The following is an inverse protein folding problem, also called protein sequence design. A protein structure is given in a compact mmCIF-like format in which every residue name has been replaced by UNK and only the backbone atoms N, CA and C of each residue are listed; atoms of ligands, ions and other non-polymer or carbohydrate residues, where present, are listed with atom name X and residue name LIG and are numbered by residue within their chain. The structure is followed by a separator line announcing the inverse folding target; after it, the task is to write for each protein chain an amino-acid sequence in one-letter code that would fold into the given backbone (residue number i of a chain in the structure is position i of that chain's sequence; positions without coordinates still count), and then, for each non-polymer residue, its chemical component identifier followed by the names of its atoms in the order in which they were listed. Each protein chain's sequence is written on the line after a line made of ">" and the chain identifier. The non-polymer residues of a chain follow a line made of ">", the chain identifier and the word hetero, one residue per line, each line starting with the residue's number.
data_IF_930659175929
#
_entry.id   IF_930659175929
#
_cell.length_a   1.000
_cell.length_b   1.000
_cell.length_c   1.000
_cell.angle_alpha   90.00
_cell.angle_beta   90.00
_cell.angle_gamma   90.00
#
_symmetry.space_group_name_H-M   'P 1'
#
loop_
_entity.id
_entity.type
_entity.pdbx_description
1 polymer ?
#
# COMPACT_ATOMS: atom_id res chain seq x y z
N UNK A 1 -2.42 -16.38 9.43
CA UNK A 1 -1.70 -16.00 7.76
C UNK A 1 -2.31 -17.07 7.21
N UNK A 2 -2.33 -18.74 7.57
CA UNK A 2 -3.41 -19.22 6.60
C UNK A 2 -4.81 -19.03 6.00
N UNK A 3 -5.88 -18.55 6.73
CA UNK A 3 -6.83 -18.26 6.79
C UNK A 3 -7.34 -16.93 6.15
N UNK A 4 -6.36 -15.97 6.01
CA UNK A 4 -6.10 -15.09 5.28
C UNK A 4 -5.86 -15.28 3.80
N UNK A 5 -4.80 -16.01 3.53
CA UNK A 5 -4.88 -16.56 2.32
C UNK A 5 -5.94 -17.42 1.55
N UNK A 6 -6.39 -18.17 2.22
CA UNK A 6 -7.65 -18.85 1.61
C UNK A 6 -9.10 -18.13 2.01
N UNK A 7 -9.34 -17.00 2.75
CA UNK A 7 -10.39 -15.76 2.31
C UNK A 7 -10.36 -15.02 1.60
N UNK A 8 -8.59 -14.91 0.93
CA UNK A 8 -8.60 -14.11 -0.26
C UNK A 8 -8.19 -14.71 -1.51
N UNK A 9 -7.85 -15.63 -1.39
CA UNK A 9 -7.76 -16.28 -3.13
C UNK A 9 -9.20 -17.43 -3.55
N UNK A 10 -9.34 -18.37 -2.33
CA UNK A 10 -10.03 -19.24 -1.91
C UNK A 10 -11.55 -19.32 -1.27
N UNK A 11 -12.12 -20.39 -0.97
CA UNK A 11 -13.52 -20.35 0.12
C UNK A 11 -14.18 -20.11 -0.66
N UNK A 12 -15.87 -19.89 -0.32
CA UNK A 12 -17.37 -19.41 -0.94
C UNK A 12 -17.08 -18.35 -1.38
N UNK A 13 -16.49 -17.22 -0.94
CA UNK A 13 -16.51 -15.82 -1.57
C UNK A 13 -14.85 -15.42 -1.05
N UNK A 14 -14.15 -15.63 -2.20
CA UNK A 14 -12.78 -15.02 -2.40
C UNK A 14 -13.00 -13.34 -2.48
N UNK A 15 -12.13 -13.09 -1.68
CA UNK A 15 -12.03 -11.17 -1.40
C UNK A 15 -11.50 -10.72 -2.84
N UNK A 16 -10.87 -11.25 -3.12
CA UNK A 16 -10.07 -10.83 -5.11
C UNK A 16 -10.99 -11.01 -5.67
N UNK A 17 -12.08 -11.70 -5.99
CA UNK A 17 -12.90 -11.50 -6.62
C UNK A 17 -14.37 -10.60 -6.73
N UNK A 18 -14.16 -9.83 -5.55
CA UNK A 18 -15.28 -9.04 -5.17
C UNK A 18 -15.25 -7.95 -4.89
N UNK A 19 -13.62 -7.48 -5.48
CA UNK A 19 -13.29 -6.05 -5.05
C UNK A 19 -12.85 -5.75 -3.95
N UNK A 20 -12.55 -6.89 -2.77
CA UNK A 20 -12.12 -6.31 -1.48
C UNK A 20 -10.94 -6.88 -1.52
N UNK A 21 -10.26 -6.49 -2.54
CA UNK A 21 -8.54 -7.32 -2.76
C UNK A 21 -7.55 -6.24 -1.55
N UNK A 22 -8.16 -4.62 -2.04
CA UNK A 22 -7.51 -3.81 -1.62
C UNK A 22 -7.61 -3.28 0.09
N UNK A 23 -8.77 -3.68 0.46
CA UNK A 23 -9.27 -3.79 1.97
C UNK A 23 -8.25 -4.80 2.78
N UNK A 24 -8.00 -5.97 1.92
CA UNK A 24 -7.73 -7.15 2.40
C UNK A 24 -6.12 -6.96 2.28
N UNK A 25 -5.46 -6.18 1.75
CA UNK A 25 -3.85 -5.32 1.63
C UNK A 25 -3.76 -4.48 2.83
N UNK A 26 -4.82 -3.62 2.85
CA UNK A 26 -4.22 -2.70 3.57
C UNK A 26 -4.64 -3.36 5.17
N UNK A 27 -5.32 -4.01 5.55
CA UNK A 27 -5.40 -4.74 6.90
C UNK A 27 -4.49 -5.89 7.10
N UNK A 28 -4.13 -6.72 6.07
CA UNK A 28 -3.26 -8.05 6.46
C UNK A 28 -1.80 -7.36 6.04
N UNK A 29 -1.45 -6.40 5.38
CA UNK A 29 -0.28 -5.94 4.82
C UNK A 29 -0.01 -4.49 6.20
N UNK A 30 -0.74 -4.23 6.42
CA UNK A 30 -0.83 -2.50 7.20
C UNK A 30 -1.15 -3.30 8.76
N UNK A 31 -2.50 -3.19 8.98
CA UNK A 31 -2.85 -3.02 10.36
C UNK A 31 -1.99 -4.25 11.32
N UNK A 32 -2.53 -5.79 10.37
CA UNK A 32 -1.99 -6.84 10.97
C UNK A 32 -0.46 -6.97 11.60
N UNK A 33 -0.05 -7.09 10.99
CA UNK A 33 1.84 -6.80 10.89
C UNK A 33 2.43 -5.90 11.99
N UNK A 34 1.60 -4.64 11.82
CA UNK A 34 2.28 -3.58 12.56
C UNK A 34 1.81 -3.50 13.75
N UNK A 35 0.38 -3.77 14.20
CA UNK A 35 -0.12 -3.91 15.24
C UNK A 35 0.09 -4.65 16.02
N UNK A 36 0.23 -5.89 15.44
CA UNK A 36 0.79 -7.16 16.26
C UNK A 36 2.24 -7.58 16.96
N UNK A 37 3.07 -6.56 16.06
CA UNK A 37 4.10 -6.58 16.46
C UNK A 37 4.68 -5.37 17.33
N UNK A 38 3.84 -4.38 17.56
CA UNK A 38 4.04 -3.35 18.67
C UNK A 38 3.10 -3.79 19.92
N UNK A 39 1.97 -4.83 19.99
CA UNK A 39 1.25 -5.26 20.88
C UNK A 39 2.69 -6.12 21.50
N UNK A 40 3.02 -7.01 21.32
CA UNK A 40 3.71 -8.06 21.74
C UNK A 40 5.27 -7.44 22.16
N UNK A 41 5.56 -5.96 21.56
CA UNK A 41 6.17 -5.20 22.67
C UNK A 41 5.96 -4.49 23.29
N UNK A 42 4.83 -3.80 23.47
CA UNK A 42 4.22 -2.84 24.53
C UNK A 42 3.05 -3.56 25.32
N UNK A 43 2.51 -4.26 25.12
CA UNK A 43 1.48 -5.03 25.70
C UNK A 43 0.15 -4.42 25.31
N UNK A 44 0.10 -3.38 24.94
CA UNK A 44 -1.40 -2.66 24.22
C UNK A 44 -1.45 -2.17 22.86
N UNK A 45 -2.48 -1.92 22.49
CA UNK A 45 -2.88 -1.13 21.27
C UNK A 45 -3.63 0.14 21.09
N UNK A 46 -3.58 0.65 22.41
CA UNK A 46 -4.69 1.78 22.72
C UNK A 46 -3.56 3.38 21.76
N UNK A 47 -2.76 3.12 21.33
CA UNK A 47 -2.10 4.38 20.87
C UNK A 47 -2.39 5.23 19.74
N UNK A 48 -3.28 5.93 19.45
CA UNK A 48 -3.89 6.17 17.90
C UNK A 48 -2.63 6.59 16.87
N UNK A 49 -1.46 6.91 17.26
CA UNK A 49 -0.38 7.27 16.18
C UNK A 49 -0.10 5.63 15.57
N UNK A 50 -0.19 4.42 16.46
CA UNK A 50 0.01 3.27 15.94
C UNK A 50 -0.69 3.04 14.78
N UNK A 51 -2.10 2.92 14.86
CA UNK A 51 -3.36 2.74 13.52
C UNK A 51 -3.27 4.07 12.65
N UNK A 52 -2.83 5.15 12.82
CA UNK A 52 -2.25 6.15 11.96
C UNK A 52 -1.31 5.36 11.30
N UNK A 53 0.12 4.54 11.74
CA UNK A 53 1.30 4.44 10.81
C UNK A 53 0.91 2.79 10.09
N UNK A 54 0.04 2.24 10.96
CA UNK A 54 -0.22 0.84 10.21
C UNK A 54 -1.36 1.13 9.34
N UNK A 55 -1.92 1.97 9.08
CA UNK A 55 -2.89 3.00 8.05
C UNK A 55 -2.19 3.33 6.92
N UNK A 56 -0.86 4.04 7.30
CA UNK A 56 -0.44 4.71 6.05
C UNK A 56 0.45 3.22 5.29
N UNK A 57 1.08 2.61 5.81
CA UNK A 57 2.11 1.91 5.59
C UNK A 57 0.77 0.61 4.84
N UNK A 58 -0.06 0.11 5.01
CA UNK A 58 -1.47 -0.18 4.51
C UNK A 58 -1.70 0.30 2.95
N UNK A 59 -2.05 1.52 2.94
CA UNK A 59 -2.59 2.42 1.76
C UNK A 59 -1.06 2.25 1.04
N UNK A 60 0.31 2.60 1.62
CA UNK A 60 1.45 2.22 0.57
C UNK A 60 1.28 0.72 -0.20
N UNK A 61 1.13 -0.35 1.02
CA UNK A 61 1.15 -1.35 0.27
C UNK A 61 -0.32 -1.81 -1.13
N UNK A 62 -0.76 -1.38 -0.70
CA UNK A 62 -1.96 -1.19 -1.36
C UNK A 62 -1.67 -0.96 -3.05
N UNK A 63 -0.99 0.21 -3.17
CA UNK A 63 0.01 0.59 -4.38
C UNK A 63 0.34 -0.72 -4.90
N UNK A 64 0.91 -1.54 -4.41
CA UNK A 64 1.62 -2.71 -5.09
C UNK A 64 0.27 -3.69 -6.16
N UNK A 65 -0.73 -3.44 -5.42
CA UNK A 65 -2.00 -4.45 -5.60
C UNK A 65 -2.30 -3.38 -6.72
N UNK A 66 -2.92 -2.18 -6.68
CA UNK A 66 -3.25 -1.16 -7.43
C UNK A 66 -2.17 -1.84 -8.96
N UNK A 67 -0.91 -1.70 -9.04
CA UNK A 67 0.26 -1.96 -10.05
C UNK A 67 -0.18 -3.38 -10.44
N UNK A 68 -0.10 -4.50 -9.90
CA UNK A 68 -0.66 -5.59 -10.53
C UNK A 68 -2.42 -5.60 -11.15
N UNK A 69 -3.15 -5.03 -10.27
CA UNK A 69 -4.76 -4.93 -11.01
C UNK A 69 -4.32 -4.37 -11.98
N UNK A 70 -3.73 -3.06 -12.04
CA UNK A 70 -3.60 -2.86 -13.31
C UNK A 70 -2.73 -3.37 -14.23
N UNK A 71 -1.98 -4.03 -14.26
CA UNK A 71 -1.52 -4.80 -15.19
C UNK A 71 -2.26 -5.45 -15.74
N UNK A 72 -2.72 -6.65 -15.01
CA UNK A 72 -3.59 -8.15 -15.06
C UNK A 72 -5.14 -7.53 -15.40
N UNK A 73 -5.81 -6.51 -15.36
CA UNK A 73 -6.96 -5.61 -15.60
C UNK A 73 -7.68 -6.95 -16.74
N UNK A 74 -6.95 -6.67 -17.62
CA UNK A 74 -7.63 -7.90 -18.95
C UNK A 74 -7.74 -9.44 -18.96
N UNK A 75 -6.69 -9.72 -18.10
CA UNK A 75 -7.21 -11.27 -17.98
C UNK A 75 -7.85 -11.27 -16.94
N UNK A 76 -7.91 -10.12 -15.58
CA UNK A 76 -8.69 -10.39 -14.80
C UNK A 76 -10.68 -10.41 -15.00
N UNK A 77 -10.45 -9.53 -16.04
CA UNK A 77 -12.13 -9.38 -16.88
C UNK A 77 -12.41 -10.75 -17.11
N UNK A 78 -11.55 -11.52 -17.86
CA UNK A 78 -11.62 -12.30 -18.76
C UNK A 78 -11.80 -13.69 -17.40
N UNK A 79 -11.11 -13.40 -16.61
CA UNK A 79 -11.41 -14.48 -15.54
C UNK A 79 -12.56 -14.48 -14.53
N UNK A 80 -13.62 -13.47 -14.62
CA UNK A 80 -14.82 -13.23 -14.08
C UNK A 80 -14.46 -12.20 -12.76
N UNK A 81 -13.14 -11.83 -12.72
CA UNK A 81 -12.58 -11.02 -11.44
C UNK A 81 -13.29 -9.52 -11.76
N UNK A 82 -13.63 -9.01 -10.17
CA UNK A 82 -13.86 -8.39 -10.06
C UNK A 82 -13.33 -6.76 -9.24
N UNK A 83 -12.23 -6.92 -9.42
CA UNK A 83 -11.51 -5.66 -9.19
C UNK A 83 -11.53 -4.49 -9.06
N UNK A 84 -11.41 -3.16 -8.09
CA UNK A 84 -11.48 -2.44 -8.51
C UNK A 84 -11.03 -1.83 -9.51
N UNK A 85 -10.01 -1.77 -10.20
CA UNK A 85 -9.41 -1.42 -11.60
C UNK A 85 -10.40 -2.14 -12.63
N UNK A 86 -10.63 -3.15 -12.83
CA UNK A 86 -11.54 -4.00 -13.87
C UNK A 86 -12.96 -2.95 -13.52
N UNK A 87 -13.29 -2.78 -12.23
CA UNK A 87 -15.08 -2.42 -12.20
C UNK A 87 -14.67 -0.84 -12.90
N UNK A 88 -13.77 0.09 -12.52
CA UNK A 88 -13.51 1.48 -12.19
C UNK A 88 -13.05 1.73 -13.84
N UNK A 89 -12.44 0.95 -14.46
CA UNK A 89 -11.04 0.97 -15.62
C UNK A 89 -9.76 1.38 -15.50
N UNK A 90 -8.97 1.04 -16.75
CA UNK A 90 -7.91 1.33 -16.20
C UNK A 90 -7.41 2.65 -16.17
N UNK A 91 -7.99 3.83 -16.31
CA UNK A 91 -7.84 5.04 -16.11
C UNK A 91 -7.60 5.48 -14.21
N UNK A 92 -8.38 4.50 -14.01
CA UNK A 92 -8.68 4.57 -12.25
C UNK A 92 -7.30 4.50 -11.45
N UNK A 93 -6.49 3.71 -12.05
CA UNK A 93 -5.68 3.03 -11.42
C UNK A 93 -4.18 4.33 -11.04
N UNK A 94 -3.90 4.84 -11.76
CA UNK A 94 -3.60 5.96 -11.75
C UNK A 94 -3.20 7.19 -10.69
N UNK A 95 -4.92 7.10 -10.84
CA UNK A 95 -5.70 8.35 -9.65
C UNK A 95 -5.84 7.71 -8.35
N UNK A 96 -6.16 5.96 -7.71
CA UNK A 96 -6.21 5.48 -7.00
C UNK A 96 -4.84 5.51 -6.46
N UNK A 97 -3.91 4.95 -7.11
CA UNK A 97 -2.31 4.86 -7.21
C UNK A 97 -1.57 6.03 -5.99
N UNK A 98 -2.22 7.46 -7.00
CA UNK A 98 -1.49 8.49 -6.11
C UNK A 98 -2.38 9.32 -5.08
N UNK A 99 -3.62 8.43 -4.56
CA UNK A 99 -4.47 9.30 -3.72
C UNK A 99 -4.06 8.24 -2.71
N UNK A 100 -3.63 6.60 -2.77
CA UNK A 100 -3.20 6.22 -1.45
C UNK A 100 -1.88 6.45 -0.98
N UNK A 101 -0.88 7.10 -1.89
CA UNK A 101 0.43 7.17 -1.47
C UNK A 101 -0.20 8.47 -0.20
N UNK A 102 -0.49 9.91 -1.22
CA UNK A 102 -1.43 10.87 -0.36
C UNK A 102 -1.53 10.97 0.59
N UNK A 103 -2.21 9.95 0.77
CA UNK A 103 -2.84 9.69 2.10
C UNK A 103 -1.97 9.22 2.92
N UNK A 104 -1.16 8.30 2.41
CA UNK A 104 -0.55 7.47 3.85
C UNK A 104 0.45 8.49 4.05
N UNK A 105 1.09 9.10 3.28
CA UNK A 105 1.85 10.54 3.40
C UNK A 105 1.35 11.60 4.94
N UNK A 106 -0.03 11.52 4.13
CA UNK A 106 -0.83 12.69 5.45
C UNK A 106 -0.62 12.12 6.48
N UNK A 107 -1.19 10.59 6.50
CA UNK A 107 -1.42 9.70 8.08
C UNK A 107 -0.19 10.05 8.90
N UNK A 108 1.32 10.40 8.10
CA UNK A 108 2.70 10.18 8.97
C UNK A 108 2.40 11.45 9.67
N UNK A 109 1.59 12.69 9.38
CA UNK A 109 1.62 13.60 10.38
C UNK A 109 2.19 14.11 11.66
N UNK A 110 1.34 12.93 12.37
CA UNK A 110 1.79 12.85 14.03
C UNK A 110 3.59 12.46 14.50
N UNK A 111 4.02 12.11 13.68
CA UNK A 111 5.76 12.02 13.65
C UNK A 111 6.63 12.99 12.65
N UNK A 112 6.09 13.38 12.43
CA UNK A 112 6.97 14.85 11.68
C UNK A 112 7.54 15.27 12.28
N UNK A 113 8.43 15.73 12.07
CA UNK A 113 9.53 17.12 12.79
C UNK A 113 10.23 17.63 11.74
N UNK A 114 10.97 18.74 11.27
CA UNK A 114 11.54 19.30 10.60
C UNK A 114 12.83 18.54 10.01
N UNK A 115 13.20 17.80 10.26
CA UNK A 115 14.26 16.87 9.92
C UNK A 115 13.67 15.65 9.46
N UNK A 116 12.34 15.16 9.99
CA UNK A 116 11.46 13.65 8.94
C UNK A 116 11.17 14.01 7.97
N UNK A 117 10.92 15.54 7.65
CA UNK A 117 10.39 16.28 6.65
C UNK A 117 11.27 16.56 5.39
N UNK A 118 13.01 16.47 6.08
CA UNK A 118 13.64 16.78 5.02
C UNK A 118 14.32 15.35 4.82
N UNK A 119 14.05 14.33 5.31
CA UNK A 119 14.25 12.65 5.24
C UNK A 119 12.91 12.53 4.39
N UNK A 120 12.10 13.27 3.69
CA UNK A 120 10.89 12.43 2.97
C UNK A 120 11.44 12.94 1.87
N UNK A 121 11.72 14.11 1.19
CA UNK A 121 11.85 14.45 0.26
C UNK A 121 12.37 13.33 -0.68
N UNK A 122 13.45 12.42 -0.66
CA UNK A 122 13.94 11.69 -1.18
C UNK A 122 12.89 10.60 -1.49
N UNK A 123 11.98 9.94 -0.90
CA UNK A 123 10.76 9.30 -0.67
C UNK A 123 9.75 10.40 -1.36
N UNK A 124 9.62 11.26 -1.74
CA UNK A 124 8.87 12.04 -2.49
C UNK A 124 9.11 11.70 -3.95
N UNK A 125 10.28 12.23 -3.98
CA UNK A 125 10.49 11.97 -5.45
C UNK A 125 10.84 10.69 -6.35
N UNK A 126 10.82 9.74 -5.33
CA UNK A 126 10.98 8.11 -5.95
C UNK A 126 9.25 7.91 -6.43
N UNK A 127 8.50 7.99 -5.36
CA UNK A 127 6.92 8.07 -5.52
C UNK A 127 6.79 8.82 -6.53
N UNK A 128 6.68 10.24 -7.05
CA UNK A 128 6.78 10.96 -7.87
C UNK A 128 6.87 9.94 -9.42
N UNK A 129 8.12 9.47 -9.43
CA UNK A 129 9.35 9.13 -10.22
C UNK A 129 8.26 7.93 -10.32
N UNK A 130 7.80 6.85 -9.75
CA UNK A 130 6.95 5.78 -10.13
C UNK A 130 6.01 6.09 -10.47
N UNK A 131 4.86 6.99 -9.71
CA UNK A 131 3.54 7.41 -10.12
C UNK A 131 3.74 7.77 -11.62
N UNK A 132 4.71 8.48 -12.22
CA UNK A 132 4.62 8.89 -13.51
C UNK A 132 5.15 7.97 -14.32
N UNK A 133 6.01 7.04 -14.02
CA UNK A 133 6.17 6.16 -14.61
C UNK A 133 4.77 4.65 -14.70
N UNK A 134 3.95 4.92 -14.44
CA UNK A 134 2.74 4.17 -13.96
C UNK A 134 1.70 4.76 -14.99
N UNK A 135 1.77 6.08 -15.40
CA UNK A 135 0.99 6.45 -16.47
C UNK A 135 1.22 6.08 -17.60
N UNK A 136 2.71 5.90 -18.29
CA UNK A 136 3.31 5.88 -19.46
C UNK A 136 3.39 4.00 -19.59
N UNK A 137 3.40 3.16 -18.24
CA UNK A 137 3.56 2.22 -18.73
C UNK A 137 2.68 1.46 -19.18
N UNK A 138 3.07 0.28 -20.35
CA UNK A 138 2.10 -0.75 -20.32
C UNK A 138 2.86 -2.02 -20.76
N UNK A 139 1.86 -3.30 -20.45
CA UNK A 139 2.33 -4.43 -20.91
C UNK A 139 3.64 -4.80 -19.45
N UNK A 140 4.84 -5.74 -20.45
CA UNK A 140 5.68 -5.90 -19.27
C UNK A 140 6.78 -4.65 -18.44
N UNK A 141 6.39 -3.41 -19.33
CA UNK A 141 7.30 -2.48 -18.14
C UNK A 141 6.25 -2.38 -17.14
N UNK A 142 5.06 -2.84 -16.66
CA UNK A 142 4.56 -2.56 -15.39
C UNK A 142 5.20 -3.63 -14.35
N UNK A 143 5.93 -4.53 -14.77
CA UNK A 143 6.51 -5.11 -13.89
C UNK A 143 8.00 -4.64 -13.18
N UNK A 144 8.41 -3.79 -13.86
CA UNK A 144 9.30 -2.65 -13.24
C UNK A 144 8.49 -1.51 -12.37
N UNK A 145 7.79 -1.31 -12.82
CA UNK A 145 6.68 -0.03 -11.83
C UNK A 145 5.83 -1.22 -10.55
N UNK A 146 5.34 -2.21 -10.76
CA UNK A 146 5.74 -3.38 -9.45
C UNK A 146 6.63 -2.89 -8.41
N UNK A 147 8.23 -3.58 -9.27
CA UNK A 147 9.14 -3.66 -8.43
C UNK A 147 9.77 -2.13 -8.03
N UNK A 148 9.36 -1.17 -8.78
CA UNK A 148 10.00 0.39 -8.25
C UNK A 148 8.64 0.54 -6.54
N UNK A 149 7.83 0.02 -7.32
CA UNK A 149 6.78 0.31 -5.95
C UNK A 149 6.68 -0.18 -4.64
N UNK A 150 7.18 -1.99 -5.14
CA UNK A 150 7.62 -2.46 -3.88
C UNK A 150 8.78 -1.76 -3.15
N UNK A 151 9.87 -1.40 -3.69
CA UNK A 151 10.75 -0.57 -3.18
C UNK A 151 10.41 0.67 -2.46
N UNK A 152 9.54 1.13 -3.29
CA UNK A 152 8.60 2.54 -2.31
C UNK A 152 8.42 1.98 -0.84
N UNK A 153 7.46 1.51 -0.54
CA UNK A 153 7.00 0.56 0.67
C UNK A 153 8.25 0.34 1.74
N UNK A 154 9.06 -0.37 1.01
CA UNK A 154 10.61 -0.70 2.01
C UNK A 154 10.62 0.28 2.49
N UNK A 155 11.09 1.43 2.01
CA UNK A 155 11.86 3.06 1.88
C UNK A 155 11.01 3.80 3.20
N UNK A 156 9.91 3.62 2.70
CA UNK A 156 8.68 4.32 3.62
C UNK A 156 9.03 3.82 4.62
N UNK A 157 8.58 2.53 5.11
CA UNK A 157 9.17 1.77 6.37
C UNK A 157 10.21 2.26 6.88
N UNK A 158 11.69 2.23 6.15
CA UNK A 158 12.59 2.39 6.79
C UNK A 158 12.53 4.01 7.27
N UNK A 159 11.66 4.99 6.46
CA UNK A 159 12.01 6.23 7.03
C UNK A 159 10.85 6.46 8.11
N UNK A 160 9.97 5.73 8.24
CA UNK A 160 8.88 5.66 9.50
C UNK A 160 9.58 5.48 10.87
N UNK A 161 10.30 4.25 10.60
CA UNK A 161 11.83 4.01 11.55
C UNK A 161 12.18 4.80 12.14
N UNK A 162 13.09 5.86 10.80
CA UNK A 162 13.85 6.61 11.34
C UNK A 162 13.57 7.76 11.43
N UNK A 163 12.54 8.41 11.50
CA UNK A 163 11.64 9.34 11.97
C UNK A 163 11.22 9.42 13.39
N UNK A 164 10.48 8.15 13.70
CA UNK A 164 10.72 7.82 15.22
C UNK A 164 11.79 7.80 16.17
N UNK A 165 12.74 7.44 15.64
CA UNK A 165 14.39 7.80 16.43
C UNK A 165 14.18 8.92 16.38
N UNK A 166 14.28 9.70 15.24
CA UNK A 166 14.65 11.39 15.52
C UNK A 166 13.45 12.17 16.29
N UNK A 167 12.57 11.41 16.90
CA UNK A 167 11.09 12.51 17.59
C UNK A 167 11.60 12.14 18.76
N UNK A 168 11.64 10.80 19.51
CA UNK A 168 12.80 10.46 21.15
C UNK A 168 13.72 11.05 21.80
#
# INVERSE_FOLDING_TARGET
>A
VGLGIFAYSGGPYPLSYHGLGDVAVLVFFGWVPVVTSFFILRGTIADPTLWQLATAIGLSSVNILVVNNYRDAEEDRKAGKRTLIVRMGRDFAPRFYLTCGLLSLGLLYPIYSFWGMLLMLPYIVLFSATHRHLQFAEGAELNKTLGKTARNVFFLALLIGAMLLLKG
#
